data_IF_170030248385
#
_entry.id   IF_170030248385
#
_cell.length_a   1.000
_cell.length_b   1.000
_cell.length_c   1.000
_cell.angle_alpha   90.00
_cell.angle_beta   90.00
_cell.angle_gamma   90.00
#
_symmetry.space_group_name_H-M   'P 1'
#
loop_
_entity.id
_entity.type
_entity.pdbx_description
1 polymer ?
#
# COMPACT_ATOMS: atom_id res chain seq x y z
N UNK A 1 -2.33 10.47 -1.67
CA UNK A 1 -1.25 10.51 -0.84
C UNK A 1 0.16 10.81 -1.34
N UNK A 2 -0.16 11.56 -2.99
CA UNK A 2 1.03 12.01 -4.02
C UNK A 2 0.86 12.75 -3.96
N UNK A 3 0.23 14.11 -3.53
CA UNK A 3 0.13 15.36 -3.23
C UNK A 3 0.82 16.43 -3.17
N UNK A 4 2.40 15.61 -2.91
CA UNK A 4 3.26 16.50 -2.18
C UNK A 4 4.33 16.25 -2.89
N UNK A 5 4.65 15.30 -4.37
CA UNK A 5 5.47 14.66 -4.95
C UNK A 5 5.32 15.32 -6.06
N UNK A 6 6.54 16.46 -6.49
CA UNK A 6 6.37 17.34 -7.38
C UNK A 6 7.42 16.48 -8.57
N UNK A 7 7.04 16.18 -9.70
CA UNK A 7 7.95 15.75 -10.73
C UNK A 7 7.99 17.38 -11.91
N UNK A 8 8.67 16.86 -12.79
CA UNK A 8 8.79 18.16 -13.93
C UNK A 8 7.94 17.99 -14.82
N UNK A 9 6.73 18.48 -14.70
CA UNK A 9 5.91 18.34 -15.85
C UNK A 9 6.25 18.08 -17.49
N UNK A 10 7.97 19.07 -18.16
CA UNK A 10 8.27 18.83 -19.16
C UNK A 10 9.09 17.36 -19.54
N UNK A 11 8.54 16.36 -18.64
CA UNK A 11 9.81 14.97 -18.65
C UNK A 11 8.59 14.38 -18.19
N UNK A 12 7.55 14.11 -17.48
CA UNK A 12 6.62 13.51 -16.60
C UNK A 12 4.88 13.45 -16.84
N UNK A 13 4.22 13.07 -17.41
CA UNK A 13 2.76 13.05 -17.27
C UNK A 13 2.30 12.32 -15.89
N UNK A 14 1.60 12.65 -15.01
CA UNK A 14 1.17 11.96 -13.84
C UNK A 14 -0.34 11.62 -14.07
N UNK A 15 -0.42 10.20 -14.35
CA UNK A 15 -1.81 9.63 -13.48
C UNK A 15 -2.35 9.50 -12.49
N UNK A 16 -3.01 9.67 -11.76
CA UNK A 16 -3.44 8.79 -10.51
C UNK A 16 -4.53 7.83 -10.77
N UNK A 17 -3.95 7.14 -10.59
CA UNK A 17 -4.98 5.26 -10.39
C UNK A 17 -6.02 5.69 -9.15
N UNK A 18 -7.28 5.84 -9.26
CA UNK A 18 -8.27 5.85 -7.92
C UNK A 18 -8.39 3.99 -8.06
N UNK A 19 -8.67 3.65 -6.32
CA UNK A 19 -9.44 2.49 -6.16
C UNK A 19 -10.74 2.27 -6.54
N UNK A 20 -10.97 1.36 -7.02
CA UNK A 20 -12.31 0.43 -7.24
C UNK A 20 -12.82 -0.25 -5.82
N UNK A 21 -13.72 -0.67 -5.64
CA UNK A 21 -14.58 -1.56 -5.25
C UNK A 21 -14.34 -2.77 -5.89
N UNK A 22 -14.03 -3.37 -5.06
CA UNK A 22 -13.50 -5.28 -5.41
C UNK A 22 -14.70 -5.77 -6.24
N UNK A 23 -15.29 -6.37 -6.95
CA UNK A 23 -16.70 -7.18 -7.60
C UNK A 23 -16.68 -8.44 -7.09
N UNK A 24 -17.42 -8.76 -6.40
CA UNK A 24 -17.62 -9.97 -5.45
C UNK A 24 -16.30 -10.29 -4.49
N UNK A 25 -16.12 -11.31 -4.47
CA UNK A 25 -14.71 -12.07 -4.05
C UNK A 25 -13.44 -12.07 -5.00
N UNK A 26 -13.19 -10.79 -5.51
CA UNK A 26 -12.56 -10.95 -6.50
C UNK A 26 -11.02 -10.99 -6.14
N UNK A 27 -10.39 -11.82 -6.85
CA UNK A 27 -8.43 -12.43 -6.46
C UNK A 27 -7.91 -10.83 -6.61
N UNK A 28 -6.39 -10.88 -6.24
CA UNK A 28 -5.72 -10.11 -6.59
C UNK A 28 -5.01 -9.46 -7.94
N UNK A 29 -4.90 -10.91 -8.29
CA UNK A 29 -4.58 -10.78 -9.64
C UNK A 29 -5.90 -10.49 -10.86
N UNK A 30 -6.63 -10.62 -10.86
CA UNK A 30 -7.98 -10.22 -11.50
C UNK A 30 -8.07 -8.89 -11.21
N UNK A 31 -8.08 -8.26 -9.56
CA UNK A 31 -8.05 -6.74 -10.10
C UNK A 31 -7.47 -6.34 -10.33
N UNK A 32 -6.04 -6.53 -10.34
CA UNK A 32 -4.79 -6.10 -10.54
C UNK A 32 -4.49 -6.13 -12.43
N UNK A 33 -5.47 -7.23 -12.88
CA UNK A 33 -5.29 -7.06 -14.46
C UNK A 33 -6.79 -5.89 -14.89
N UNK A 34 -7.84 -5.85 -13.81
CA UNK A 34 -9.20 -4.55 -13.90
C UNK A 34 -8.58 -3.77 -13.79
N UNK A 35 -7.54 -3.10 -13.11
CA UNK A 35 -6.75 -1.60 -12.80
C UNK A 35 -5.68 -1.41 -13.83
N UNK A 36 -5.14 -2.76 -14.28
CA UNK A 36 -4.38 -2.15 -15.30
C UNK A 36 -4.76 -2.01 -16.80
N UNK A 37 -6.12 -2.52 -16.74
CA UNK A 37 -6.68 -2.05 -18.07
C UNK A 37 -7.29 -0.74 -18.19
N UNK A 38 -7.10 -0.02 -17.33
CA UNK A 38 -7.30 1.84 -17.35
C UNK A 38 -6.35 2.01 -17.96
N UNK A 39 -5.16 1.55 -17.45
CA UNK A 39 -4.03 2.32 -17.95
C UNK A 39 -3.40 2.23 -19.37
N UNK A 40 -3.55 3.25 -20.55
CA UNK A 40 -3.49 3.25 -22.01
C UNK A 40 -1.55 3.85 -22.19
N UNK A 41 -1.09 4.30 -21.53
CA UNK A 41 0.13 4.83 -21.95
C UNK A 41 0.96 3.70 -21.88
N UNK A 42 2.02 3.92 -23.38
CA UNK A 42 2.93 2.29 -23.37
C UNK A 42 4.23 2.50 -22.42
N UNK A 43 4.48 1.05 -22.29
CA UNK A 43 5.72 1.62 -20.64
C UNK A 43 5.70 2.25 -19.83
N UNK A 44 4.31 2.26 -18.80
CA UNK A 44 4.17 3.23 -17.88
C UNK A 44 5.17 3.11 -16.91
N UNK A 45 5.66 4.19 -16.42
CA UNK A 45 6.05 3.84 -14.77
C UNK A 45 5.39 3.35 -13.41
N UNK A 46 4.98 2.31 -12.73
CA UNK A 46 4.53 2.12 -12.20
C UNK A 46 4.93 2.36 -10.75
N UNK A 47 3.88 3.63 -9.91
CA UNK A 47 4.63 3.59 -8.47
C UNK A 47 3.45 3.42 -7.60
N UNK A 48 3.21 2.86 -6.22
CA UNK A 48 2.80 2.19 -5.23
C UNK A 48 3.16 2.26 -3.83
N UNK A 49 2.47 2.62 -2.93
CA UNK A 49 2.52 2.84 -1.79
C UNK A 49 1.52 1.72 -0.57
N UNK A 50 2.79 0.75 0.40
CA UNK A 50 2.14 0.28 1.07
C UNK A 50 1.32 -1.14 0.02
N UNK A 51 -0.01 -1.52 0.25
CA UNK A 51 -0.76 -2.55 -0.56
C UNK A 51 -0.78 -1.88 -2.12
N UNK A 52 -0.52 -0.24 -2.51
CA UNK A 52 -0.39 -0.09 -3.93
C UNK A 52 0.63 -0.54 -3.78
N UNK A 53 1.80 -0.68 -3.75
CA UNK A 53 3.16 -1.45 -3.95
C UNK A 53 3.03 -2.63 -4.63
N UNK A 54 1.93 -3.60 -3.70
CA UNK A 54 1.71 -5.46 -3.79
C UNK A 54 1.01 -5.01 -4.91
N UNK A 55 -0.03 -4.08 -5.28
CA UNK A 55 -0.59 -3.78 -6.60
C UNK A 55 -0.46 -3.89 -7.87
N UNK A 56 0.48 -2.70 -8.02
CA UNK A 56 1.40 -2.48 -9.09
C UNK A 56 2.38 -3.13 -9.22
N UNK A 57 3.00 -4.27 -8.70
CA UNK A 57 3.49 -5.65 -8.79
C UNK A 57 2.31 -6.27 -9.12
N UNK A 58 1.72 -6.76 -8.73
CA UNK A 58 0.52 -7.77 -9.96
C UNK A 58 0.13 -7.01 -11.58
N UNK A 59 -0.15 -5.95 -10.90
CA UNK A 59 -0.44 -4.76 -12.27
C UNK A 59 0.90 -5.16 -13.82
N UNK A 60 2.04 -4.99 -12.70
CA UNK A 60 2.88 -5.18 -14.47
C UNK A 60 3.12 -6.43 -14.64
N UNK A 61 2.40 -7.56 -14.47
CA UNK A 61 2.07 -8.79 -14.85
C UNK A 61 1.11 -8.86 -16.63
N UNK A 62 0.47 -7.48 -16.55
CA UNK A 62 -0.52 -7.39 -17.68
C UNK A 62 0.10 -6.28 -18.56
N UNK A 63 1.15 -5.57 -18.07
CA UNK A 63 1.41 -4.49 -18.88
C UNK A 63 2.75 -4.61 -18.83
N UNK A 64 3.92 -3.94 -19.43
CA UNK A 64 5.21 -3.73 -19.81
C UNK A 64 5.75 -2.56 -19.62
N UNK A 65 5.74 -2.55 -17.90
CA UNK A 65 6.18 -0.97 -17.44
C UNK A 65 7.47 -1.06 -17.33
N UNK A 66 7.94 0.32 -17.82
CA UNK A 66 9.37 0.87 -17.59
C UNK A 66 9.82 0.78 -16.28
N UNK A 67 9.44 0.82 -15.59
CA UNK A 67 9.97 0.86 -14.12
C UNK A 67 8.51 0.30 -13.13
N UNK A 68 9.04 -0.50 -12.25
CA UNK A 68 7.65 -0.56 -10.93
C UNK A 68 8.69 0.38 -9.33
N UNK A 69 8.23 0.95 -9.22
CA UNK A 69 8.63 1.66 -7.93
C UNK A 69 7.67 1.20 -6.85
N UNK A 70 8.16 0.89 -5.60
CA UNK A 70 7.48 0.52 -4.45
C UNK A 70 8.10 1.26 -2.70
N UNK A 71 6.77 2.12 -2.46
CA UNK A 71 7.23 2.96 -1.27
C UNK A 71 6.03 2.53 -0.17
N UNK A 72 6.91 1.97 0.94
CA UNK A 72 6.44 1.50 2.16
C UNK A 72 6.09 0.52 2.25
N UNK A 73 6.76 -0.27 1.19
CA UNK A 73 5.63 -1.86 0.46
C UNK A 73 6.49 -3.04 1.14
N UNK A 74 6.26 -4.29 0.46
CA UNK A 74 7.10 -5.50 0.58
C UNK A 74 7.16 -5.98 -1.17
N UNK A 75 8.54 -6.60 -1.33
CA UNK A 75 8.46 -7.17 -2.55
C UNK A 75 7.84 -8.60 -2.90
N UNK A 76 8.05 -9.08 -1.22
CA UNK A 76 7.35 -10.97 -1.55
C UNK A 76 6.74 -10.83 -0.15
N UNK A 77 5.88 -11.91 0.07
CA UNK A 77 5.29 -12.78 1.26
C UNK A 77 6.17 -12.83 2.36
N UNK A 78 7.65 -13.23 2.07
CA UNK A 78 8.55 -13.45 3.06
C UNK A 78 9.20 -12.51 3.82
N UNK A 79 8.69 -10.78 3.10
CA UNK A 79 9.19 -9.76 4.10
C UNK A 79 8.29 -9.35 4.79
N UNK A 80 6.94 -9.80 5.29
CA UNK A 80 5.30 -9.87 5.62
C UNK A 80 6.18 -10.18 7.30
N UNK A 81 6.18 -9.61 8.30
CA UNK A 81 6.47 -9.10 10.01
C UNK A 81 6.14 -10.65 10.34
N UNK A 82 6.35 -11.65 11.16
CA UNK A 82 5.57 -12.53 11.87
C UNK A 82 4.16 -12.18 12.43
N UNK A 83 3.75 -11.41 12.80
CA UNK A 83 2.34 -11.04 12.82
C UNK A 83 1.57 -11.19 11.79
N UNK A 84 1.78 -10.53 10.80
CA UNK A 84 0.82 -10.77 9.41
C UNK A 84 0.90 -12.76 8.86
N UNK A 85 2.26 -13.15 9.15
CA UNK A 85 2.60 -14.65 9.05
C UNK A 85 1.08 -15.62 9.70
N UNK A 86 1.67 -15.23 11.54
CA UNK A 86 0.39 -15.69 12.53
C UNK A 86 -1.52 -15.43 12.11
N UNK A 87 -1.49 -13.96 11.80
CA UNK A 87 -2.45 -13.96 10.89
C UNK A 87 -3.61 -14.37 10.09
N UNK A 88 -2.06 -14.90 9.03
CA UNK A 88 -2.81 -15.80 7.77
C UNK A 88 -3.00 -17.25 8.44
N UNK A 89 -2.47 -17.65 8.60
CA UNK A 89 -2.11 -19.09 9.83
C UNK A 89 -3.63 -19.24 10.38
N UNK A 90 -4.29 -18.60 11.62
CA UNK A 90 -5.22 -18.12 12.30
C UNK A 90 -6.28 -17.40 11.91
N UNK A 91 -6.07 -17.08 10.60
CA UNK A 91 -7.50 -16.01 10.03
C UNK A 91 -7.02 -15.02 10.75
N UNK A 92 -7.29 -14.36 11.94
CA UNK A 92 -7.29 -13.64 13.10
C UNK A 92 -7.36 -12.16 12.07
N UNK A 93 -6.70 -12.13 10.78
CA UNK A 93 -6.86 -10.30 10.04
C UNK A 93 -8.56 -10.52 9.71
N UNK A 94 -9.67 -11.75 10.13
CA UNK A 94 -11.05 -11.32 9.98
C UNK A 94 -12.02 -10.92 10.88
N UNK A 95 -10.97 -11.02 12.30
CA UNK A 95 -11.01 -10.21 13.20
C UNK A 95 -11.23 -9.06 14.09
N UNK A 96 -10.62 -7.88 12.24
CA UNK A 96 -10.22 -6.74 12.68
C UNK A 96 -11.39 -5.76 12.64
N UNK A 97 -11.86 -4.86 13.02
CA UNK A 97 -12.94 -4.48 13.07
C UNK A 97 -12.77 -3.43 12.14
N UNK A 98 -13.06 -3.42 10.93
CA UNK A 98 -12.65 -2.69 9.73
C UNK A 98 -14.24 -1.46 9.99
N UNK A 99 -14.93 -1.66 9.96
CA UNK A 99 -16.44 -1.07 10.50
C UNK A 99 -15.52 0.27 11.22
N UNK A 100 -14.60 0.54 11.97
CA UNK A 100 -14.08 1.55 12.70
C UNK A 100 -13.48 2.63 11.87
N UNK A 101 -12.69 2.09 10.85
CA UNK A 101 -12.34 2.70 9.86
C UNK A 101 -13.20 3.68 9.03
N UNK A 102 -14.32 3.41 9.08
CA UNK A 102 -15.45 3.90 8.19
C UNK A 102 -15.99 5.03 9.00
N UNK A 103 -15.64 4.79 10.02
CA UNK A 103 -16.07 6.08 11.23
C UNK A 103 -15.86 6.41 12.02
N UNK A 104 -14.39 6.70 11.56
CA UNK A 104 -12.99 7.68 12.42
C UNK A 104 -13.53 8.89 12.76
N UNK A 105 -14.27 9.16 12.02
CA UNK A 105 -14.75 10.79 12.69
C UNK A 105 -15.35 10.79 14.50
N UNK A 106 -16.28 9.77 14.58
CA UNK A 106 -16.70 9.44 15.84
C UNK A 106 -15.87 8.71 16.82
N UNK A 107 -14.58 8.19 16.35
CA UNK A 107 -13.42 7.90 17.42
C UNK A 107 -12.59 8.57 17.82
N UNK A 108 -12.56 9.86 17.11
CA UNK A 108 -11.60 10.96 17.69
C UNK A 108 -12.42 11.96 18.75
N UNK A 109 -13.82 11.28 19.24
CA UNK A 109 -14.73 11.87 20.36
C UNK A 109 -14.15 10.72 21.60
N UNK A 110 -13.96 9.66 21.27
CA UNK A 110 -12.93 8.52 22.82
C UNK A 110 -11.66 8.99 22.25
N UNK A 111 -11.36 9.58 23.63
CA UNK A 111 -9.95 10.36 24.21
C UNK A 111 -9.06 9.37 24.04
N UNK A 112 -8.86 8.00 23.26
CA UNK A 112 -7.57 7.22 23.38
C UNK A 112 -6.10 8.18 22.99
N UNK A 113 -5.55 8.55 23.60
CA UNK A 113 -4.26 9.83 24.10
C UNK A 113 -3.77 10.35 22.56
N UNK A 114 -3.15 11.74 22.75
CA UNK A 114 -2.87 12.31 21.77
C UNK A 114 -2.23 11.48 20.58
N UNK A 115 -1.60 10.36 20.47
CA UNK A 115 -0.58 10.06 19.77
C UNK A 115 -1.38 9.33 18.58
N UNK A 116 -2.51 8.85 19.19
CA UNK A 116 -3.78 7.63 18.42
C UNK A 116 -4.94 8.81 18.10
N UNK A 117 -4.83 9.92 18.54
CA UNK A 117 -5.74 10.99 17.54
C UNK A 117 -5.09 11.56 16.46
N UNK A 118 -4.01 11.57 16.67
CA UNK A 118 -3.10 11.87 15.53
C UNK A 118 -2.78 11.41 14.06
N UNK A 119 -2.84 9.69 14.67
CA UNK A 119 -2.59 8.46 13.51
C UNK A 119 -4.11 8.42 13.03
N UNK A 120 -5.44 8.39 13.63
CA UNK A 120 -6.38 8.42 13.63
C UNK A 120 -6.94 9.18 12.04
N UNK A 121 -6.19 10.86 12.45
CA UNK A 121 -6.49 11.96 12.07
C UNK A 121 -5.33 11.93 10.31
N UNK A 122 -4.50 11.41 10.17
CA UNK A 122 -3.26 10.62 9.30
C UNK A 122 -4.28 9.61 8.17
N UNK A 123 -4.68 8.31 9.18
CA UNK A 123 -5.96 7.64 8.48
C UNK A 123 -6.88 8.05 7.76
N UNK A 124 -7.64 8.89 8.41
CA UNK A 124 -8.64 10.02 7.63
C UNK A 124 -8.48 10.24 6.57
N UNK A 125 -7.53 11.05 6.65
CA UNK A 125 -7.17 11.91 5.16
C UNK A 125 -6.72 11.76 4.06
N UNK A 126 -6.13 9.62 4.40
CA UNK A 126 -5.39 9.47 3.21
C UNK A 126 -5.67 8.14 3.16
N UNK A 127 -6.81 7.29 3.62
CA UNK A 127 -7.63 6.23 3.57
C UNK A 127 -8.68 6.83 2.28
N UNK A 128 -7.95 6.87 1.13
CA UNK A 128 -9.52 7.61 -0.18
C UNK A 128 -10.85 6.23 -0.21
N UNK A 129 -10.46 5.41 -0.09
CA UNK A 129 -11.46 4.33 0.31
C UNK A 129 -12.11 4.10 1.79
N UNK A 130 -13.15 3.82 2.07
CA UNK A 130 -13.37 3.78 3.56
C UNK A 130 -14.29 2.88 3.73
N UNK A 131 -14.49 2.21 2.80
CA UNK A 131 -15.66 1.19 2.22
C UNK A 131 -15.26 0.06 3.11
N UNK A 132 -16.45 -0.70 4.20
CA UNK A 132 -15.86 -1.93 4.92
C UNK A 132 -15.54 -3.34 3.95
N UNK A 133 -16.31 -3.45 2.99
CA UNK A 133 -16.47 -4.05 2.16
C UNK A 133 -14.46 -4.12 1.58
N UNK A 134 -14.58 -3.15 0.93
CA UNK A 134 -13.08 -2.90 0.49
C UNK A 134 -12.03 -3.23 1.55
N UNK A 135 -12.18 -2.09 2.31
CA UNK A 135 -11.17 -2.75 3.83
C UNK A 135 -10.61 -4.21 3.88
N UNK A 136 -11.84 -5.18 4.29
CA UNK A 136 -12.36 -6.14 4.49
C UNK A 136 -11.01 -6.86 3.30
N UNK A 137 -11.74 -6.76 2.35
CA UNK A 137 -11.05 -7.54 1.00
C UNK A 137 -9.40 -7.02 1.07
N UNK A 138 -9.33 -5.85 1.14
CA UNK A 138 -7.74 -5.54 0.90
C UNK A 138 -6.98 -6.43 2.25
N UNK A 139 -7.66 -6.09 2.97
CA UNK A 139 -6.43 -6.79 4.41
C UNK A 139 -6.41 -8.05 4.15
N UNK A 140 -7.43 -9.09 3.83
CA UNK A 140 -7.61 -10.19 3.05
C UNK A 140 -6.65 -10.18 2.41
N UNK A 141 -6.38 -9.72 1.15
CA UNK A 141 -5.61 -10.06 -0.33
C UNK A 141 -4.14 -9.71 0.83
N UNK A 142 -3.67 -8.39 0.88
CA UNK A 142 -2.59 -8.87 1.64
C UNK A 142 -1.63 -9.44 2.91
N UNK A 143 -2.74 -10.00 3.42
CA UNK A 143 -2.41 -10.92 4.28
C UNK A 143 -2.31 -12.43 3.74
N UNK A 144 -3.31 -12.75 2.53
CA UNK A 144 -3.05 -14.22 1.93
C UNK A 144 -2.06 -13.82 0.87
N UNK A 145 -1.46 -12.55 0.16
CA UNK A 145 -0.29 -12.60 -1.15
C UNK A 145 0.57 -13.49 -0.45
N UNK A 146 0.98 -14.41 -1.54
CA UNK A 146 1.51 -15.51 -1.72
C UNK A 146 3.00 -15.66 -3.25
N UNK A 147 3.25 -14.06 -3.31
CA UNK A 147 4.52 -14.19 -3.89
C UNK A 147 5.64 -14.32 -3.60
N UNK A 148 6.58 -15.51 -3.79
CA UNK A 148 7.67 -15.91 -3.14
C UNK A 148 8.44 -15.20 -3.66
N UNK A 149 9.30 -15.14 -5.14
CA UNK A 149 9.96 -14.60 -5.92
C UNK A 149 10.21 -13.27 -5.95
N UNK A 150 11.22 -12.84 -5.71
CA UNK A 150 11.64 -11.14 -5.77
C UNK A 150 12.08 -10.98 -7.38
N UNK A 151 11.40 -9.83 -7.64
CA UNK A 151 11.30 -9.11 -9.17
C UNK A 151 12.77 -8.15 -8.74
N UNK A 152 14.24 -8.25 -9.16
CA UNK A 152 14.95 -8.16 -8.90
C UNK A 152 15.11 -5.77 -9.58
N UNK A 153 14.17 -6.16 -10.61
CA UNK A 153 13.99 -4.64 -11.43
C UNK A 153 12.98 -4.30 -10.45
N UNK A 154 12.28 -4.63 -9.25
CA UNK A 154 11.32 -3.32 -8.59
C UNK A 154 12.48 -2.50 -7.72
N UNK A 155 12.21 -1.41 -7.93
CA UNK A 155 12.83 -0.26 -6.88
C UNK A 155 12.23 -0.23 -6.17
N UNK A 156 12.35 -0.39 -4.70
CA UNK A 156 11.90 -0.22 -3.15
C UNK A 156 12.44 0.57 -2.03
N UNK A 157 11.65 1.72 -2.12
CA UNK A 157 12.08 2.94 -0.71
C UNK A 157 11.51 2.74 0.17
N UNK A 158 11.96 2.46 1.24
CA UNK A 158 11.77 2.39 2.66
C UNK A 158 12.46 2.56 3.57
N UNK A 159 11.32 3.03 4.38
CA UNK A 159 11.51 3.35 6.11
C UNK A 159 11.99 2.84 7.02
N UNK A 160 13.27 3.42 7.69
CA UNK A 160 13.55 2.41 8.78
C UNK A 160 13.12 2.63 10.30
N UNK A 161 12.40 3.29 10.09
CA UNK A 161 11.31 3.42 11.60
C UNK A 161 9.84 3.13 10.75
N UNK A 162 9.38 2.15 9.84
CA UNK A 162 8.18 1.53 9.32
C UNK A 162 8.01 0.45 10.22
N UNK A 163 6.56 0.78 11.17
CA UNK A 163 6.02 0.06 11.79
C UNK A 163 5.08 -1.42 11.61
N UNK A 164 4.37 -0.81 9.69
CA UNK A 164 3.74 -1.85 9.25
C UNK A 164 4.75 -3.02 8.95
N UNK A 165 5.37 -2.54 7.94
CA UNK A 165 6.72 -3.68 7.60
C UNK A 165 7.66 -3.10 8.00
N UNK A 166 8.25 -3.70 9.13
CA UNK A 166 9.59 -3.66 9.75
C UNK A 166 11.07 -3.32 8.95
N UNK A 167 11.78 -2.67 8.70
CA UNK A 167 13.01 -3.00 8.15
C UNK A 167 13.78 -4.08 8.09
N UNK A 168 13.64 -4.75 8.92
CA UNK A 168 14.79 -6.17 9.63
C UNK A 168 14.19 -6.65 8.55
N UNK A 169 13.26 -7.01 8.09
CA UNK A 169 12.35 -8.25 7.42
C UNK A 169 12.17 -7.70 5.72
N UNK A 170 12.62 -6.00 5.58
CA UNK A 170 13.19 -6.14 4.22
C UNK A 170 14.52 -6.15 3.40
N UNK A 171 14.49 -6.65 2.29
CA UNK A 171 15.30 -6.98 1.77
C UNK A 171 15.99 -5.62 0.44
N UNK A 172 17.15 -5.33 0.31
CA UNK A 172 17.47 -4.63 -1.09
C UNK A 172 16.57 -3.53 -1.41
N UNK A 173 16.66 -2.31 -0.60
CA UNK A 173 15.80 -1.63 -0.48
C UNK A 173 16.74 -0.17 -0.37
N UNK A 174 16.50 0.66 -0.80
CA UNK A 174 16.80 2.68 -0.62
C UNK A 174 15.66 2.95 1.00
N UNK A 175 17.13 3.51 1.34
CA UNK A 175 15.90 3.55 2.82
C UNK A 175 16.14 4.83 3.37
N UNK A 176 15.40 4.94 3.74
CA UNK A 176 14.52 6.15 4.27
C UNK A 176 14.88 6.88 5.62
N UNK A 177 15.63 7.30 6.18
CA UNK A 177 16.27 7.65 7.77
C UNK A 177 15.18 8.52 8.51
N UNK A 178 14.63 7.59 9.54
CA UNK A 178 13.84 8.06 10.40
C UNK A 178 12.15 8.11 9.23
N UNK A 179 12.13 8.12 8.03
CA UNK A 179 11.08 7.04 7.79
C UNK A 179 9.75 5.95 8.07
N UNK A 180 8.80 6.56 8.12
CA UNK A 180 7.90 5.69 8.86
C UNK A 180 6.75 5.17 7.75
N UNK A 181 6.05 4.33 8.10
CA UNK A 181 4.90 3.58 7.57
C UNK A 181 3.75 4.77 5.76
N UNK A 182 4.00 5.91 6.79
CA UNK A 182 3.52 7.09 6.30
C UNK A 182 4.53 8.06 5.59
N UNK A 183 5.74 7.93 5.27
CA UNK A 183 7.05 8.91 5.13
C UNK A 183 6.81 9.11 3.87
N UNK A 184 6.13 9.28 2.87
CA UNK A 184 5.93 9.62 1.55
C UNK A 184 4.83 11.15 1.91
N UNK A 185 4.05 11.26 2.74
CA UNK A 185 3.56 12.36 3.52
C UNK A 185 4.81 13.28 4.10
N UNK A 186 6.02 13.06 4.86
CA UNK A 186 6.48 14.13 5.32
C UNK A 186 8.09 13.68 4.86
N UNK A 187 8.38 12.90 3.96
CA UNK A 187 9.65 12.73 3.75
C UNK A 187 9.97 12.92 1.84
N UNK A 188 8.64 13.66 1.65
CA UNK A 188 8.85 13.74 0.05
C UNK A 188 9.82 14.82 -0.69
N UNK A 189 10.66 15.57 0.19
CA UNK A 189 11.59 16.05 -0.25
C UNK A 189 13.14 15.42 -0.28
N UNK A 190 12.87 14.55 0.23
CA UNK A 190 14.19 13.02 0.40
C UNK A 190 14.66 13.10 -0.75
#
# INVERSE_FOLDING_TARGET
IFERIILSESLFEIHLLDWELPIGDESLPNYAKRMAQKITEPNPVLIGVSFGGILVQEMAAFLNPLKVIIISSVKTNVEFPRRMKIAKTTKAYKLIPTSIFSNIEKLGAFSFGKSIAQRLKLYERYLSVRDVLYLDWAIERVVLWDRTQVDTSVIHIHGDADEVFPIQYIKDCIVVKGGTHVMILSKYKW
#
